data_IF_166004473728
#
_entry.id   IF_166004473728
#
_cell.length_a   1.000
_cell.length_b   1.000
_cell.length_c   1.000
_cell.angle_alpha   90.00
_cell.angle_beta   90.00
_cell.angle_gamma   90.00
#
_symmetry.space_group_name_H-M   'P 1'
#
loop_
_entity.id
_entity.type
_entity.pdbx_description
1 polymer ?
#
# COMPACT_ATOMS: atom_id res chain seq x y z
N UNK A 1 -0.20 50.18 27.38
CA UNK A 1 0.81 50.89 27.51
C UNK A 1 1.80 49.87 28.43
N UNK A 2 3.06 49.13 27.74
CA UNK A 2 3.99 49.16 28.08
C UNK A 2 5.47 48.99 26.89
N UNK A 3 6.64 49.18 27.10
CA UNK A 3 7.40 49.94 26.51
C UNK A 3 8.66 48.69 26.00
N UNK A 4 8.79 48.37 24.83
CA UNK A 4 9.79 47.44 24.19
C UNK A 4 11.12 48.61 24.52
N UNK A 5 11.84 47.44 25.01
CA UNK A 5 13.57 48.14 24.80
C UNK A 5 14.46 46.92 24.20
N UNK A 6 15.09 47.55 23.40
CA UNK A 6 16.01 47.10 22.26
C UNK A 6 17.32 47.64 22.71
N UNK A 7 18.34 46.24 23.36
CA UNK A 7 19.27 46.74 23.51
C UNK A 7 20.91 45.81 22.90
N UNK A 8 21.43 47.06 22.14
CA UNK A 8 22.38 46.15 20.99
C UNK A 8 23.62 46.55 21.71
N UNK A 9 24.16 45.03 21.64
CA UNK A 9 25.72 44.98 22.10
C UNK A 9 26.35 45.18 21.11
N UNK A 10 27.87 46.19 20.96
CA UNK A 10 28.58 46.40 20.19
C UNK A 10 29.58 45.38 19.49
N UNK A 11 30.08 45.00 18.59
CA UNK A 11 31.05 44.24 17.88
C UNK A 11 32.69 45.20 18.60
N UNK A 12 33.43 44.52 19.25
CA UNK A 12 35.02 44.79 19.70
C UNK A 12 35.54 43.99 18.82
N UNK A 13 36.06 44.89 18.19
CA UNK A 13 37.28 43.97 17.42
C UNK A 13 38.48 44.18 17.98
N UNK A 14 39.17 42.79 18.15
CA UNK A 14 40.76 43.10 19.22
C UNK A 14 41.79 42.69 18.02
N UNK A 15 42.87 43.39 17.12
CA UNK A 15 43.64 42.96 16.52
C UNK A 15 44.79 42.38 17.62
N UNK A 16 45.20 41.39 17.41
CA UNK A 16 46.02 40.58 18.13
C UNK A 16 47.20 40.32 16.57
N UNK A 17 48.15 41.00 16.53
CA UNK A 17 49.35 40.85 16.07
C UNK A 17 50.28 39.28 16.27
N UNK A 18 50.52 38.44 15.22
CA UNK A 18 50.65 37.02 15.20
C UNK A 18 52.56 37.22 15.04
N UNK A 19 53.58 36.73 15.92
CA UNK A 19 54.69 36.07 15.75
C UNK A 19 55.04 34.94 14.18
N UNK A 20 55.43 34.79 13.32
CA UNK A 20 55.62 33.98 12.85
C UNK A 20 56.95 32.84 13.54
N UNK A 21 56.32 31.86 13.57
CA UNK A 21 57.16 30.59 13.68
C UNK A 21 57.23 29.56 12.45
N UNK A 22 58.52 28.80 11.36
CA UNK A 22 57.91 28.46 11.01
C UNK A 22 58.02 27.20 11.08
N UNK A 23 57.39 25.60 11.06
CA UNK A 23 57.03 24.29 11.04
C UNK A 23 56.39 23.83 9.53
N UNK A 24 57.53 23.38 8.78
CA UNK A 24 57.11 22.63 7.75
C UNK A 24 56.49 21.33 8.52
N UNK A 25 55.49 21.37 8.67
CA UNK A 25 54.36 20.06 9.13
C UNK A 25 53.52 19.67 7.34
N UNK A 26 54.07 18.95 6.86
CA UNK A 26 52.73 17.88 6.12
C UNK A 26 51.79 17.52 6.29
N UNK A 27 50.61 18.16 5.67
CA UNK A 27 49.36 17.70 6.91
C UNK A 27 49.54 16.32 6.34
N UNK A 28 48.50 15.85 7.43
CA UNK A 28 48.48 14.18 7.19
C UNK A 28 47.45 14.29 6.34
N UNK A 29 47.53 12.76 5.78
CA UNK A 29 47.29 12.41 4.46
C UNK A 29 45.64 12.10 4.47
N UNK A 30 44.79 12.40 4.67
CA UNK A 30 43.58 12.76 4.36
C UNK A 30 43.26 10.82 4.39
N UNK A 31 42.99 10.03 5.24
CA UNK A 31 42.52 8.85 5.20
C UNK A 31 41.39 8.46 4.68
N UNK A 32 41.75 8.12 3.13
CA UNK A 32 40.14 7.73 2.14
C UNK A 32 39.68 7.17 3.06
N UNK A 33 38.39 7.25 3.37
CA UNK A 33 37.65 6.31 3.53
C UNK A 33 37.10 5.53 2.97
N UNK A 34 37.77 4.37 3.03
CA UNK A 34 37.41 3.46 2.31
C UNK A 34 36.04 3.10 2.38
N UNK A 35 35.22 3.54 1.26
CA UNK A 35 33.86 3.11 1.19
C UNK A 35 33.80 2.15 0.59
N UNK A 36 33.70 0.95 2.02
CA UNK A 36 33.45 -0.50 1.89
C UNK A 36 32.13 -0.09 1.34
N UNK A 37 31.92 -0.95 -0.09
CA UNK A 37 30.58 -1.13 -0.34
C UNK A 37 29.77 -2.18 0.31
N UNK A 38 28.78 -1.59 1.39
CA UNK A 38 27.82 -2.90 1.95
C UNK A 38 27.12 -3.24 1.23
N UNK A 39 27.44 -4.98 1.15
CA UNK A 39 26.36 -5.67 0.07
C UNK A 39 24.96 -6.13 1.10
N UNK A 40 23.99 -5.77 0.77
CA UNK A 40 22.84 -6.48 1.55
C UNK A 40 22.87 -7.89 0.67
N UNK A 41 23.16 -9.46 1.53
CA UNK A 41 22.58 -10.22 0.72
C UNK A 41 21.47 -10.94 0.37
N UNK A 42 20.78 -11.75 -0.04
CA UNK A 42 20.10 -12.10 -0.56
C UNK A 42 19.30 -13.15 0.29
N UNK A 43 18.04 -13.01 0.37
CA UNK A 43 16.95 -13.87 1.44
C UNK A 43 16.53 -14.49 0.80
N UNK A 44 15.67 -15.56 1.37
CA UNK A 44 14.46 -16.31 0.27
C UNK A 44 12.97 -15.49 0.69
N UNK A 45 12.13 -16.09 -0.48
CA UNK A 45 11.08 -15.33 -0.57
C UNK A 45 10.42 -16.44 0.07
N UNK A 46 10.60 -16.19 1.55
CA UNK A 46 9.41 -16.73 2.22
C UNK A 46 9.48 -16.03 4.15
N UNK A 47 8.61 -16.38 5.14
CA UNK A 47 7.98 -15.74 6.01
C UNK A 47 9.46 -15.64 6.73
N UNK A 48 10.51 -16.62 6.84
CA UNK A 48 12.03 -16.99 7.71
C UNK A 48 12.76 -15.89 7.20
N UNK A 49 12.71 -15.71 5.77
CA UNK A 49 13.81 -14.76 5.07
C UNK A 49 13.65 -12.72 5.51
N UNK A 50 11.64 -12.80 5.11
CA UNK A 50 11.81 -11.33 5.68
C UNK A 50 12.13 -10.70 7.75
N UNK A 51 11.74 -12.04 8.01
CA UNK A 51 12.12 -11.96 9.75
C UNK A 51 13.57 -12.16 9.74
N UNK A 52 14.49 -12.89 9.30
CA UNK A 52 15.66 -12.89 8.87
C UNK A 52 16.23 -11.03 8.79
N UNK A 53 15.72 -10.74 7.81
CA UNK A 53 15.99 -9.46 7.05
C UNK A 53 15.31 -8.50 8.31
N UNK A 54 14.20 -8.46 8.91
CA UNK A 54 13.94 -7.53 9.98
C UNK A 54 15.00 -7.81 11.13
N UNK A 55 15.32 -8.89 11.56
CA UNK A 55 16.10 -9.18 12.56
C UNK A 55 17.74 -8.05 12.53
N UNK A 56 18.13 -8.17 11.21
CA UNK A 56 19.25 -8.04 10.93
C UNK A 56 19.14 -6.04 10.90
N UNK A 57 17.92 -5.53 10.27
CA UNK A 57 18.15 -4.27 10.43
C UNK A 57 17.62 -3.35 12.27
N UNK A 58 17.14 -4.43 12.51
CA UNK A 58 16.75 -3.94 14.09
C UNK A 58 18.57 -4.19 14.87
N UNK A 59 19.26 -5.13 14.17
CA UNK A 59 20.34 -5.58 15.13
C UNK A 59 21.44 -3.93 14.95
N UNK A 60 21.69 -3.62 13.68
CA UNK A 60 21.88 -2.86 13.46
C UNK A 60 21.58 -1.18 13.78
N UNK A 61 19.85 -1.23 13.96
CA UNK A 61 20.18 0.05 14.78
C UNK A 61 20.09 -0.16 16.27
N UNK A 62 20.12 -0.98 16.60
CA UNK A 62 20.57 -1.30 18.11
C UNK A 62 21.94 -1.07 18.74
N UNK A 63 22.99 -1.49 17.73
CA UNK A 63 24.49 -2.02 17.69
C UNK A 63 24.91 -0.25 17.34
N UNK A 64 24.01 1.16 16.27
CA UNK A 64 24.53 1.92 16.22
C UNK A 64 25.24 2.27 14.75
N UNK A 65 24.76 0.59 14.42
CA UNK A 65 25.66 0.37 12.86
C UNK A 65 24.69 0.98 11.64
N UNK A 66 25.01 2.71 11.23
CA UNK A 66 24.77 3.54 10.60
C UNK A 66 24.56 3.21 9.13
N UNK A 67 26.21 2.65 8.88
CA UNK A 67 26.39 2.22 7.64
C UNK A 67 25.62 0.81 6.99
N UNK A 68 25.65 -0.24 7.59
CA UNK A 68 24.89 -1.36 6.99
C UNK A 68 23.46 -1.05 7.21
N UNK A 69 23.15 -0.04 8.47
CA UNK A 69 21.06 -0.06 8.41
C UNK A 69 21.22 0.56 6.83
N UNK A 70 21.66 1.62 6.73
CA UNK A 70 21.54 2.72 5.27
C UNK A 70 21.74 1.92 4.09
N UNK A 71 22.56 0.65 3.78
CA UNK A 71 22.74 -0.08 2.91
C UNK A 71 20.96 -1.19 2.84
N UNK A 72 20.38 -1.38 4.01
CA UNK A 72 19.42 -2.48 4.18
C UNK A 72 18.04 -1.41 3.74
N UNK A 73 18.22 0.17 4.56
CA UNK A 73 17.24 0.55 4.26
C UNK A 73 16.68 0.98 3.09
N UNK A 74 17.64 1.27 2.17
CA UNK A 74 17.77 1.88 0.33
C UNK A 74 17.55 0.23 0.08
N UNK A 75 17.60 -0.83 0.17
CA UNK A 75 17.46 -2.05 -0.45
C UNK A 75 15.78 -2.37 -0.57
N UNK A 76 15.49 -1.54 0.90
CA UNK A 76 13.59 -1.30 0.83
C UNK A 76 13.00 -0.65 -0.07
N UNK A 77 13.75 0.43 -1.20
CA UNK A 77 12.99 0.97 -2.29
C UNK A 77 12.50 -0.11 -3.12
N UNK A 78 11.34 0.39 -3.62
CA UNK A 78 10.99 -0.32 -5.22
C UNK A 78 11.61 -0.30 -6.19
N UNK A 79 12.21 -1.23 -7.20
CA UNK A 79 13.01 -0.51 -8.22
C UNK A 79 11.34 -0.68 -9.17
N UNK A 80 11.13 0.11 -9.73
CA UNK A 80 10.05 0.83 -11.04
C UNK A 80 8.96 0.42 -10.62
N UNK A 81 8.57 1.22 -9.41
CA UNK A 81 7.24 1.11 -8.91
C UNK A 81 6.16 1.55 -9.81
N UNK A 82 6.08 2.33 -11.38
CA UNK A 82 5.34 2.14 -11.99
C UNK A 82 4.97 0.85 -12.94
N UNK A 83 6.04 0.10 -13.46
CA UNK A 83 5.71 -1.10 -13.57
C UNK A 83 5.23 -2.07 -12.62
N UNK A 84 5.54 -2.42 -11.51
CA UNK A 84 5.49 -3.17 -10.76
C UNK A 84 3.75 -2.69 -9.97
N UNK A 85 3.22 -1.73 -9.88
CA UNK A 85 2.19 -1.50 -9.45
C UNK A 85 0.77 -1.79 -10.64
N UNK A 86 1.67 -1.57 -11.77
CA UNK A 86 0.72 -1.84 -12.69
C UNK A 86 0.58 -3.50 -13.41
N UNK A 87 1.60 -4.18 -13.01
CA UNK A 87 1.83 -5.54 -13.47
C UNK A 87 0.45 -6.32 -12.52
N UNK A 88 0.77 -5.81 -10.89
CA UNK A 88 0.36 -6.42 -9.87
C UNK A 88 -1.10 -6.06 -9.86
N UNK A 89 -1.73 -4.40 -10.00
CA UNK A 89 -3.01 -4.12 -9.86
C UNK A 89 -4.03 -3.30 -11.20
N UNK A 90 -2.83 -3.71 -12.18
CA UNK A 90 -3.43 -3.49 -13.56
C UNK A 90 -3.51 -2.09 -13.89
N UNK A 91 -3.95 -1.58 -15.06
CA UNK A 91 -3.60 0.01 -15.79
C UNK A 91 -4.62 0.79 -15.01
N UNK A 92 -5.62 0.66 -14.69
CA UNK A 92 -6.80 1.59 -13.88
C UNK A 92 -6.17 1.34 -12.29
N UNK A 93 -6.10 0.61 -11.21
CA UNK A 93 -5.46 0.79 -10.55
C UNK A 93 -4.49 1.03 -9.76
N UNK A 94 -3.75 0.71 -10.71
CA UNK A 94 -2.17 0.58 -10.63
C UNK A 94 -1.58 2.25 -10.32
N UNK A 95 -2.04 2.94 -11.14
CA UNK A 95 -1.28 4.35 -11.18
C UNK A 95 -1.78 5.24 -9.68
N UNK A 96 -3.08 4.72 -9.05
CA UNK A 96 -3.78 4.99 -7.75
C UNK A 96 -3.20 4.71 -6.93
N UNK A 97 -2.90 3.36 -6.77
CA UNK A 97 -1.64 2.64 -5.35
C UNK A 97 -0.18 3.84 -5.30
N UNK A 98 0.04 3.64 -6.81
CA UNK A 98 1.40 4.62 -6.99
C UNK A 98 1.01 5.65 -6.36
N UNK A 99 0.27 6.46 -6.49
CA UNK A 99 -0.10 7.66 -6.02
C UNK A 99 -0.42 7.87 -4.83
N UNK A 100 -1.11 6.84 -4.08
CA UNK A 100 -1.58 7.09 -2.85
C UNK A 100 0.06 6.26 -1.66
N UNK A 101 0.75 5.78 -2.45
CA UNK A 101 1.58 4.91 -1.12
C UNK A 101 2.96 5.38 -1.89
N UNK A 102 3.48 6.96 -2.63
CA UNK A 102 4.72 7.46 -2.95
C UNK A 102 5.11 7.97 -1.56
N UNK A 103 4.34 9.11 -1.02
CA UNK A 103 5.19 9.50 -0.06
C UNK A 103 5.37 8.55 1.17
N UNK A 104 5.26 7.15 1.41
CA UNK A 104 5.83 6.24 2.50
C UNK A 104 6.81 5.40 1.97
N UNK A 105 6.73 5.31 0.56
CA UNK A 105 7.96 4.60 -0.41
C UNK A 105 9.05 5.28 -0.34
N UNK A 106 8.60 6.91 -0.38
CA UNK A 106 9.84 7.76 -1.15
C UNK A 106 10.87 8.16 0.49
N UNK A 107 10.27 7.73 1.76
CA UNK A 107 10.06 8.47 3.33
C UNK A 107 11.08 6.98 3.82
N UNK A 108 10.76 6.01 3.01
CA UNK A 108 10.88 4.37 3.83
C UNK A 108 12.31 4.55 4.21
N UNK A 109 13.22 4.55 3.54
CA UNK A 109 15.06 4.80 3.53
C UNK A 109 15.36 5.83 4.87
N UNK A 110 14.60 6.86 5.06
CA UNK A 110 14.99 7.66 6.16
C UNK A 110 14.10 7.35 7.50
N UNK A 111 12.67 6.65 7.51
CA UNK A 111 11.85 6.94 8.36
C UNK A 111 12.60 5.62 9.34
N UNK A 112 12.38 4.68 8.86
CA UNK A 112 12.94 3.16 8.89
C UNK A 112 13.29 3.40 10.19
N UNK A 113 14.42 3.63 9.79
CA UNK A 113 15.53 3.93 11.80
C UNK A 113 14.92 4.25 12.81
N UNK A 114 13.80 5.26 12.49
CA UNK A 114 13.30 6.11 14.10
C UNK A 114 11.60 4.84 13.90
N UNK A 115 11.22 4.16 13.18
CA UNK A 115 10.22 3.43 12.99
C UNK A 115 10.96 1.73 14.31
N UNK A 116 11.95 1.46 13.51
CA UNK A 116 12.67 0.37 14.83
C UNK A 116 13.27 0.88 15.90
N UNK A 117 13.73 2.09 15.89
CA UNK A 117 14.39 2.45 17.34
C UNK A 117 12.34 2.66 18.31
N UNK A 118 11.52 2.93 17.71
CA UNK A 118 9.97 2.77 18.56
C UNK A 118 10.27 1.97 19.36
N UNK A 119 10.22 0.78 18.18
CA UNK A 119 10.05 -0.76 18.19
C UNK A 119 10.87 -1.66 19.36
N UNK A 120 11.54 -0.93 18.94
CA UNK A 120 13.16 -1.21 20.55
C UNK A 120 12.89 -0.33 21.96
N UNK A 121 12.66 0.61 21.53
CA UNK A 121 11.93 1.17 23.31
C UNK A 121 11.17 0.63 23.95
N UNK A 122 9.40 0.13 22.88
CA UNK A 122 8.69 -0.46 23.13
C UNK A 122 9.17 -1.96 23.67
N UNK A 123 10.33 -2.08 23.64
CA UNK A 123 10.51 -3.79 24.05
C UNK A 123 9.56 -5.05 22.69
N UNK A 124 9.27 -4.43 21.76
CA UNK A 124 8.51 -5.16 20.73
C UNK A 124 9.16 -5.80 19.49
N UNK A 125 10.73 -6.69 20.01
CA UNK A 125 11.36 -7.54 19.57
C UNK A 125 10.74 -9.01 19.22
N UNK A 126 9.99 -9.38 19.13
CA UNK A 126 8.91 -10.91 18.83
C UNK A 126 8.82 -10.63 17.50
N UNK A 127 9.18 -10.57 16.20
CA UNK A 127 9.05 -10.63 14.85
C UNK A 127 8.12 -11.75 14.55
N UNK A 128 6.99 -11.32 13.77
CA UNK A 128 6.52 -12.47 13.01
C UNK A 128 5.81 -11.97 11.46
N UNK A 129 6.00 -12.90 10.74
CA UNK A 129 6.01 -12.33 9.36
C UNK A 129 5.24 -13.07 8.81
N UNK A 130 3.93 -12.60 7.60
CA UNK A 130 2.63 -13.14 6.85
C UNK A 130 2.97 -13.13 5.85
N UNK A 131 2.86 -13.76 4.80
CA UNK A 131 2.69 -14.43 3.54
C UNK A 131 1.21 -14.34 2.98
N UNK A 132 0.73 -12.91 2.35
CA UNK A 132 -0.73 -13.33 1.82
C UNK A 132 -0.49 -13.83 0.16
N UNK A 133 -0.75 -14.99 -0.17
CA UNK A 133 -0.16 -15.53 -1.37
C UNK A 133 -1.82 -15.36 -2.30
N UNK A 134 -2.86 -15.07 -1.60
CA UNK A 134 -4.03 -15.30 -2.03
C UNK A 134 -5.57 -14.51 -1.63
N UNK A 135 -6.60 -13.81 -1.41
CA UNK A 135 -7.29 -13.34 -1.03
C UNK A 135 -7.99 -14.15 -0.35
N UNK A 136 -7.78 -15.56 -0.11
CA UNK A 136 -8.57 -16.45 0.75
C UNK A 136 -7.71 -16.70 1.86
N UNK A 137 -6.20 -16.18 2.42
CA UNK A 137 -6.16 -16.37 3.68
C UNK A 137 -6.59 -16.06 4.39
N UNK A 138 -6.50 -16.88 5.82
CA UNK A 138 -7.51 -16.53 6.82
C UNK A 138 -7.15 -15.40 8.31
N UNK A 139 -5.69 -15.11 7.72
CA UNK A 139 -5.32 -14.29 8.11
C UNK A 139 -5.20 -12.77 7.95
N UNK A 140 -5.60 -12.57 6.73
CA UNK A 140 -6.29 -11.49 5.44
C UNK A 140 -7.65 -11.22 6.07
N UNK A 141 -7.80 -9.73 6.98
CA UNK A 141 -8.83 -9.72 7.58
C UNK A 141 -8.83 -7.61 7.30
N UNK A 142 -10.27 -6.96 7.22
CA UNK A 142 -10.26 -5.62 7.18
C UNK A 142 -10.02 -5.21 5.90
N UNK A 143 -8.74 -4.94 6.29
CA UNK A 143 -8.11 -4.07 4.74
C UNK A 143 -7.77 -4.81 3.67
N UNK A 144 -7.20 -5.68 4.41
CA UNK A 144 -5.67 -6.89 3.58
C UNK A 144 -6.83 -7.83 2.44
N UNK A 145 -7.82 -8.03 2.77
CA UNK A 145 -8.91 -9.12 1.84
C UNK A 145 -8.94 -8.12 0.40
N UNK A 146 -10.01 -7.14 0.78
CA UNK A 146 -10.58 -6.28 -0.49
C UNK A 146 -9.08 -5.83 -1.15
N UNK A 147 -7.70 -5.98 -0.68
CA UNK A 147 -6.61 -5.72 -1.44
C UNK A 147 -5.91 -6.90 -2.40
N UNK A 148 -6.16 -7.86 -1.79
CA UNK A 148 -5.83 -9.30 -2.23
C UNK A 148 -6.93 -9.74 -3.33
N UNK A 149 -8.23 -9.39 -3.26
CA UNK A 149 -8.96 -9.37 -4.53
C UNK A 149 -8.61 -8.49 -5.51
N UNK A 150 -8.40 -7.04 -5.22
CA UNK A 150 -7.99 -6.67 -6.83
C UNK A 150 -6.51 -6.78 -7.07
N UNK A 151 -6.02 -7.97 -7.04
CA UNK A 151 -5.13 -7.68 -7.31
C UNK A 151 -4.79 -8.51 -8.88
N UNK A 152 -4.75 -7.95 -9.86
CA UNK A 152 -4.19 -9.07 -11.35
C UNK A 152 -3.67 -10.11 -11.37
N UNK A 153 -2.70 -9.98 -10.63
CA UNK A 153 -1.82 -10.98 -10.52
C UNK A 153 -1.35 -11.80 -8.97
N UNK A 154 -1.12 -13.05 -9.33
CA UNK A 154 -0.60 -13.22 -7.55
C UNK A 154 0.72 -12.98 -7.09
N UNK A 155 1.14 -12.15 -7.07
CA UNK A 155 2.26 -11.67 -6.40
C UNK A 155 2.40 -11.29 -5.18
N UNK A 156 2.94 -12.12 -3.82
CA UNK A 156 2.54 -12.57 -3.06
C UNK A 156 2.83 -11.41 -2.38
N UNK A 157 2.41 -10.86 -1.13
CA UNK A 157 1.93 -9.86 -0.19
C UNK A 157 2.56 -9.95 1.02
N UNK A 158 3.68 -9.45 1.80
CA UNK A 158 3.85 -9.90 3.16
C UNK A 158 3.62 -8.26 3.77
N UNK A 159 3.35 -8.77 5.09
CA UNK A 159 3.15 -7.79 6.71
C UNK A 159 4.50 -8.48 7.53
N UNK A 160 4.56 -7.53 8.39
CA UNK A 160 5.56 -7.76 9.73
C UNK A 160 5.12 -7.33 11.01
N UNK A 161 5.16 -8.30 11.88
CA UNK A 161 4.03 -7.83 13.05
C UNK A 161 5.36 -7.57 14.03
N UNK A 162 5.87 -6.83 15.11
CA UNK A 162 6.16 -7.26 16.05
C UNK A 162 5.86 -6.67 17.29
N UNK A 163 6.13 -7.62 18.42
CA UNK A 163 5.70 -7.90 19.27
C UNK A 163 6.06 -7.85 20.93
N UNK A 164 5.73 -7.30 22.06
CA UNK A 164 6.51 -7.25 23.11
C UNK A 164 5.99 -8.53 24.00
N UNK A 165 6.65 -8.88 24.76
CA UNK A 165 6.45 -10.09 26.03
C UNK A 165 4.94 -10.00 26.61
N UNK A 166 4.13 -8.75 26.37
CA UNK A 166 3.02 -8.89 26.46
C UNK A 166 2.16 -9.34 25.88
N UNK A 167 2.51 -9.13 24.32
CA UNK A 167 1.54 -9.59 23.16
C UNK A 167 1.30 -8.24 22.60
N UNK A 168 1.64 -7.04 23.09
CA UNK A 168 1.60 -5.93 22.71
C UNK A 168 2.01 -5.46 21.07
N UNK A 169 1.38 -5.68 20.17
CA UNK A 169 1.91 -5.64 18.75
C UNK A 169 1.88 -4.33 18.08
N UNK A 170 2.77 -4.29 17.24
CA UNK A 170 2.73 -3.11 15.85
C UNK A 170 2.77 -4.22 14.46
N UNK A 171 2.08 -3.35 13.78
CA UNK A 171 2.60 -4.03 12.44
C UNK A 171 3.24 -2.87 11.85
N UNK A 172 3.62 -3.17 10.11
CA UNK A 172 4.75 -2.92 9.17
C UNK A 172 3.86 -3.92 7.73
N UNK A 173 3.35 -2.85 7.23
CA UNK A 173 2.64 -2.88 6.03
C UNK A 173 2.94 -2.27 4.60
N UNK A 174 3.53 -2.68 3.23
CA UNK A 174 3.37 -4.01 2.97
C UNK A 174 4.41 -4.44 2.25
N UNK A 175 5.35 -5.48 2.23
CA UNK A 175 6.32 -6.08 1.60
C UNK A 175 5.95 -6.62 0.48
N UNK A 176 6.75 -6.81 -0.71
CA UNK A 176 7.03 -7.38 -1.83
C UNK A 176 8.03 -8.01 -2.27
N UNK A 177 8.60 -9.32 -2.55
CA UNK A 177 9.72 -10.01 -2.76
C UNK A 177 9.99 -9.73 -4.39
N UNK A 178 10.80 -8.85 -5.02
CA UNK A 178 11.18 -8.45 -6.22
C UNK A 178 12.76 -8.58 -6.56
N UNK A 179 13.39 -9.02 -7.27
CA UNK A 179 14.68 -9.48 -7.88
C UNK A 179 15.52 -9.50 -6.44
N UNK A 180 15.07 -10.87 -5.54
CA UNK A 180 15.97 -11.50 -4.50
C UNK A 180 16.06 -10.83 -3.25
N UNK A 181 14.98 -9.94 -3.06
CA UNK A 181 15.17 -8.88 -1.77
C UNK A 181 13.88 -8.12 -1.42
N UNK A 182 12.95 -8.47 -0.05
CA UNK A 182 12.02 -7.41 0.08
C UNK A 182 12.39 -5.83 0.04
N UNK A 183 11.07 -5.78 -0.71
CA UNK A 183 10.80 -4.40 -1.28
C UNK A 183 9.35 -3.52 -0.05
N UNK A 184 9.66 -2.80 0.58
CA UNK A 184 8.04 -1.66 1.09
C UNK A 184 7.23 -1.06 -0.06
N UNK A 185 6.22 -1.66 -0.48
CA UNK A 185 5.43 -1.16 -1.23
C UNK A 185 4.25 -0.12 -0.38
N UNK A 186 4.43 -0.15 0.61
CA UNK A 186 3.43 1.13 1.50
C UNK A 186 2.61 0.04 2.65
N UNK A 187 2.02 0.84 3.13
CA UNK A 187 0.40 0.69 3.56
C UNK A 187 -0.99 1.00 2.65
N UNK A 188 -0.77 0.44 1.60
CA UNK A 188 -2.00 0.25 1.15
C UNK A 188 -3.17 -0.34 1.18
N UNK A 189 -4.18 0.97 1.35
CA UNK A 189 -5.88 0.95 1.34
C UNK A 189 -6.65 0.38 0.62
N UNK A 190 -7.50 -0.57 1.13
CA UNK A 190 -8.51 -1.29 0.07
C UNK A 190 -9.35 0.08 -0.88
N UNK A 191 -9.27 0.98 -0.01
CA UNK A 191 -10.17 2.63 -0.63
C UNK A 191 -9.31 2.98 -1.36
N UNK A 192 -8.51 3.31 -2.93
CA UNK A 192 -7.69 4.09 -3.50
C UNK A 192 -8.71 5.49 -4.21
N UNK A 193 -8.37 6.28 -3.18
CA UNK A 193 -8.79 7.50 -4.02
C UNK A 193 -8.79 7.92 -5.46
N UNK A 194 -9.32 8.52 -6.76
CA UNK A 194 -9.14 8.72 -7.68
C UNK A 194 -8.55 9.69 -7.61
N UNK A 195 -7.19 9.62 -8.46
CA UNK A 195 -6.30 10.71 -8.76
C UNK A 195 -6.68 11.70 -9.13
N UNK A 196 -6.03 12.47 -8.73
CA UNK A 196 -6.21 14.06 -9.06
C UNK A 196 -6.20 14.41 -10.23
N UNK A 197 -7.02 15.11 -10.98
CA UNK A 197 -7.36 15.86 -12.32
C UNK A 197 -6.16 16.37 -12.33
N UNK A 198 -5.10 16.32 -13.50
CA UNK A 198 -3.78 17.01 -14.05
C UNK A 198 -4.69 18.82 -13.94
N UNK A 199 -4.16 19.15 -13.62
CA UNK A 199 -4.17 20.81 -13.63
C UNK A 199 -4.35 21.34 -15.01
N UNK A 200 -5.24 21.59 -15.56
CA UNK A 200 -4.58 22.65 -17.04
C UNK A 200 -4.30 23.95 -16.79
N UNK A 201 -3.19 24.04 -17.41
CA UNK A 201 -2.59 25.24 -17.33
C UNK A 201 -3.57 26.59 -17.66
N UNK A 202 -4.33 26.26 -18.49
CA UNK A 202 -5.44 27.02 -19.36
C UNK A 202 -6.68 27.09 -18.48
N UNK A 203 -6.90 28.00 -17.58
CA UNK A 203 -8.54 28.00 -17.06
C UNK A 203 -9.46 28.06 -17.47
N UNK A 204 -10.16 26.97 -18.72
CA UNK A 204 -11.20 26.60 -19.17
C UNK A 204 -11.20 25.10 -18.33
N UNK A 205 -12.25 25.56 -17.26
CA UNK A 205 -12.62 23.88 -16.63
C UNK A 205 -13.80 23.71 -18.14
N UNK A 206 -13.37 22.93 -18.79
CA UNK A 206 -14.73 21.43 -19.38
C UNK A 206 -15.45 20.75 -18.40
N UNK A 207 -16.65 21.08 -18.57
CA UNK A 207 -17.40 19.89 -17.71
C UNK A 207 -17.22 18.60 -18.17
N UNK A 208 -15.65 18.06 -17.45
CA UNK A 208 -15.54 16.58 -17.07
C UNK A 208 -17.08 16.00 -16.75
N UNK A 209 -17.56 14.95 -17.92
CA UNK A 209 -18.77 13.90 -17.71
C UNK A 209 -18.75 13.56 -16.23
N UNK A 210 -18.99 13.99 -14.54
CA UNK A 210 -19.09 13.53 -13.48
C UNK A 210 -20.24 12.61 -14.14
N UNK A 211 -20.24 11.28 -13.85
CA UNK A 211 -21.25 10.39 -13.76
C UNK A 211 -21.77 10.93 -12.59
N UNK A 212 -23.66 11.53 -13.88
CA UNK A 212 -24.38 11.89 -13.12
C UNK A 212 -25.03 11.06 -11.93
N UNK A 213 -24.62 11.11 -10.30
CA UNK A 213 -25.31 10.77 -9.41
C UNK A 213 -26.68 11.16 -9.32
N UNK A 214 -27.36 10.91 -9.87
CA UNK A 214 -29.06 10.93 -10.06
C UNK A 214 -29.52 10.93 -8.32
N UNK A 215 -29.78 11.70 -7.26
CA UNK A 215 -30.20 11.70 -6.75
C UNK A 215 -31.75 12.25 -7.26
N UNK A 216 -32.65 11.20 -7.06
CA UNK A 216 -34.12 11.51 -7.18
C UNK A 216 -35.02 11.82 -8.51
N UNK A 217 -35.03 10.72 -9.35
CA UNK A 217 -35.92 10.51 -10.43
C UNK A 217 -36.67 9.27 -10.35
N UNK A 218 -37.59 9.17 -11.09
CA UNK A 218 -37.99 7.47 -11.01
C UNK A 218 -37.23 6.62 -12.02
N UNK A 219 -35.62 6.06 -11.55
CA UNK A 219 -35.26 4.97 -12.04
C UNK A 219 -35.86 4.15 -11.85
N UNK A 220 -36.31 3.36 -12.58
CA UNK A 220 -36.94 2.42 -12.81
C UNK A 220 -35.72 0.71 -12.16
N UNK A 221 -35.46 0.04 -11.38
CA UNK A 221 -34.89 -0.82 -10.53
C UNK A 221 -33.96 -1.28 -11.73
N UNK A 222 -32.89 -1.81 -12.44
CA UNK A 222 -32.30 -2.46 -13.50
C UNK A 222 -32.95 -4.03 -13.20
N UNK A 223 -33.81 -4.62 -14.47
CA UNK A 223 -34.20 -6.11 -14.08
C UNK A 223 -33.63 -6.81 -14.69
N UNK A 224 -32.55 -7.53 -13.80
CA UNK A 224 -31.90 -8.83 -13.93
C UNK A 224 -32.99 -10.24 -14.88
N UNK A 225 -32.19 -10.12 -16.44
CA UNK A 225 -32.82 -11.01 -17.73
C UNK A 225 -31.86 -12.40 -17.71
N UNK A 226 -30.63 -12.34 -17.69
CA UNK A 226 -29.96 -13.76 -16.75
C UNK A 226 -29.24 -13.91 -15.92
N UNK A 227 -29.39 -14.97 -15.31
CA UNK A 227 -28.66 -14.93 -13.96
C UNK A 227 -28.18 -16.55 -14.01
N UNK A 228 -26.69 -16.59 -13.99
CA UNK A 228 -25.84 -17.94 -13.70
C UNK A 228 -25.79 -17.77 -12.25
N UNK A 229 -26.05 -19.39 -11.61
CA UNK A 229 -25.76 -19.48 -10.37
C UNK A 229 -24.61 -19.81 -9.93
N UNK A 230 -24.37 -19.65 -8.57
CA UNK A 230 -22.80 -19.73 -8.82
C UNK A 230 -22.53 -21.22 -7.63
N UNK A 231 -21.42 -21.75 -8.53
CA UNK A 231 -20.96 -23.09 -8.03
C UNK A 231 -20.43 -22.96 -6.20
N UNK A 232 -20.92 -23.61 -5.48
CA UNK A 232 -20.91 -23.78 -4.98
C UNK A 232 -19.58 -24.09 -4.16
N UNK A 233 -18.18 -24.12 -3.53
CA UNK A 233 -17.43 -24.50 -3.77
C UNK A 233 -17.38 -25.77 -2.48
N UNK A 234 -16.89 -27.16 -2.80
CA UNK A 234 -16.75 -28.18 -1.91
C UNK A 234 -16.92 -28.28 -0.60
N UNK A 235 -15.40 -27.91 -0.48
CA UNK A 235 -14.98 -26.92 0.88
C UNK A 235 -15.84 -26.27 1.77
N UNK A 236 -16.50 -25.36 1.22
CA UNK A 236 -17.30 -24.59 2.10
C UNK A 236 -18.87 -24.76 2.17
N UNK A 237 -19.31 -26.06 1.49
CA UNK A 237 -20.17 -27.04 1.58
C UNK A 237 -19.49 -27.93 3.25
N UNK A 238 -18.43 -28.52 2.85
CA UNK A 238 -17.99 -29.31 4.38
C UNK A 238 -17.63 -28.51 5.38
N UNK A 239 -17.65 -27.25 5.30
CA UNK A 239 -17.09 -26.52 6.39
C UNK A 239 -18.25 -25.79 7.33
N UNK A 240 -19.97 -26.22 6.73
CA UNK A 240 -21.26 -25.27 6.51
C UNK A 240 -20.69 -23.91 6.40
N UNK A 241 -19.85 -23.14 5.79
CA UNK A 241 -19.81 -22.07 5.84
C UNK A 241 -21.06 -21.30 4.58
N UNK A 242 -22.17 -20.60 5.01
CA UNK A 242 -23.29 -20.02 4.39
C UNK A 242 -23.11 -18.13 4.94
N UNK A 243 -23.70 -17.29 3.85
CA UNK A 243 -23.99 -16.40 3.85
C UNK A 243 -23.96 -15.92 2.94
N UNK A 244 -23.98 -14.28 3.05
CA UNK A 244 -24.36 -13.15 1.39
C UNK A 244 -23.28 -12.98 1.53
N UNK A 245 -22.80 -13.11 -0.34
CA UNK A 245 -21.85 -12.28 -0.88
C UNK A 245 -21.84 -11.07 -1.70
N UNK A 246 -21.82 -9.75 -0.92
CA UNK A 246 -21.89 -8.42 -1.37
C UNK A 246 -21.47 -8.00 -3.00
N UNK A 247 -21.36 -7.80 -3.64
CA UNK A 247 -20.59 -7.15 -4.85
C UNK A 247 -21.00 -6.06 -4.98
N UNK A 248 -20.07 -5.08 -5.10
CA UNK A 248 -20.29 -3.72 -5.88
C UNK A 248 -20.47 -4.02 -7.83
N UNK A 249 -21.26 -3.48 -8.24
CA UNK A 249 -20.82 -3.49 -10.04
C UNK A 249 -21.44 -2.21 -10.27
N UNK A 250 -21.25 -2.19 -11.71
CA UNK A 250 -21.50 -1.24 -12.32
C UNK A 250 -22.32 -1.58 -13.63
N UNK A 251 -23.68 -1.41 -13.77
CA UNK A 251 -24.37 -2.22 -15.05
C UNK A 251 -24.50 -0.95 -16.63
N UNK A 252 -24.15 -1.66 -17.26
CA UNK A 252 -23.29 -0.61 -18.27
C UNK A 252 -24.48 -0.39 -18.94
N UNK A 253 -24.32 0.43 -20.06
CA UNK A 253 -25.64 0.72 -21.09
C UNK A 253 -26.14 -0.20 -21.52
N UNK A 254 -25.41 -1.54 -21.98
CA UNK A 254 -26.01 -2.92 -22.70
C UNK A 254 -26.28 -3.82 -21.86
N UNK A 255 -26.64 -3.72 -20.42
CA UNK A 255 -26.68 -4.36 -19.49
C UNK A 255 -25.73 -5.60 -19.23
N UNK A 256 -24.37 -5.08 -19.81
CA UNK A 256 -23.29 -6.28 -19.49
C UNK A 256 -23.01 -5.55 -17.47
N UNK A 257 -22.50 -6.51 -17.16
CA UNK A 257 -21.62 -5.57 -15.51
C UNK A 257 -20.36 -5.57 -15.54
N UNK A 258 -19.96 -4.79 -15.19
CA UNK A 258 -18.88 -3.92 -14.98
C UNK A 258 -17.81 -3.48 -13.72
N UNK A 259 -16.70 -3.03 -13.39
CA UNK A 259 -15.78 -3.15 -12.41
C UNK A 259 -16.64 -3.80 -11.37
N UNK A 260 -16.64 -5.07 -11.15
CA UNK A 260 -17.11 -6.03 -10.10
C UNK A 260 -15.69 -5.53 -8.99
N UNK A 261 -16.26 -5.49 -7.85
CA UNK A 261 -15.87 -5.53 -6.62
C UNK A 261 -16.91 -5.84 -5.13
N UNK A 262 -15.62 -6.99 -4.81
CA UNK A 262 -16.28 -7.43 -3.31
C UNK A 262 -16.57 -6.24 -1.92
N UNK A 263 -17.65 -5.97 -1.43
CA UNK A 263 -17.95 -5.43 -0.86
C UNK A 263 -17.71 -5.93 0.63
N UNK A 264 -18.78 -7.32 0.48
CA UNK A 264 -18.96 -8.26 1.89
C UNK A 264 -19.15 -9.77 1.72
N UNK A 265 -18.61 -10.73 2.63
CA UNK A 265 -18.71 -12.11 2.31
C UNK A 265 -17.43 -12.61 2.53
N UNK A 266 -17.75 -13.97 2.82
CA UNK A 266 -16.42 -15.07 3.17
C UNK A 266 -16.24 -15.37 2.09
N UNK A 267 -14.68 -15.54 2.35
CA UNK A 267 -13.68 -15.73 0.52
C UNK A 267 -13.69 -16.66 0.14
N UNK A 268 -14.16 -17.68 0.92
CA UNK A 268 -14.87 -18.77 0.03
C UNK A 268 -15.56 -18.91 -0.71
N UNK A 269 -16.62 -18.28 -0.52
CA UNK A 269 -17.68 -17.98 -1.42
C UNK A 269 -17.38 -16.89 -1.96
N UNK A 270 -16.45 -15.70 -1.88
CA UNK A 270 -16.48 -14.66 -3.20
C UNK A 270 -16.10 -14.98 -4.19
N UNK A 271 -15.21 -15.65 -4.21
CA UNK A 271 -14.83 -16.12 -5.73
C UNK A 271 -15.54 -16.79 -6.58
N UNK A 272 -16.27 -17.74 -6.05
CA UNK A 272 -17.96 -18.59 -7.20
C UNK A 272 -18.77 -17.74 -7.28
N UNK A 273 -19.32 -16.39 -6.35
CA UNK A 273 -19.81 -15.49 -6.43
C UNK A 273 -19.79 -14.59 -7.89
N UNK A 274 -18.34 -13.99 -7.63
CA UNK A 274 -17.99 -12.46 -8.90
C UNK A 274 -17.37 -13.80 -10.17
N UNK A 275 -17.25 -14.57 -9.87
CA UNK A 275 -17.42 -15.94 -11.43
C UNK A 275 -18.96 -15.61 -12.14
N UNK A 276 -19.79 -16.11 -11.10
CA UNK A 276 -21.25 -16.37 -11.70
C UNK A 276 -21.64 -14.87 -12.09
N UNK A 277 -21.55 -13.96 -11.40
CA UNK A 277 -22.15 -12.45 -11.76
C UNK A 277 -21.73 -11.68 -12.92
N UNK A 278 -20.28 -12.42 -13.28
CA UNK A 278 -19.73 -11.82 -14.58
C UNK A 278 -20.45 -12.50 -15.58
N UNK A 279 -21.61 -13.19 -15.27
CA UNK A 279 -22.33 -13.41 -16.87
C UNK A 279 -23.36 -13.53 -16.64
N UNK A 280 -23.65 -12.46 -15.45
CA UNK A 280 -25.12 -11.41 -15.17
C UNK A 280 -25.53 -11.12 -16.34
N UNK A 281 -26.78 -10.61 -16.91
CA UNK A 281 -27.21 -9.28 -18.00
C UNK A 281 -28.32 -8.82 -17.03
N UNK A 282 -28.76 -7.79 -17.32
CA UNK A 282 -29.81 -7.09 -17.12
C UNK A 282 -30.33 -5.94 -18.09
N UNK A 283 -31.29 -6.19 -18.31
CA UNK A 283 -32.16 -4.92 -18.96
C UNK A 283 -31.48 -3.52 -18.97
N UNK A 284 -31.18 -2.93 -20.27
CA UNK A 284 -30.37 -1.25 -20.09
C UNK A 284 -31.59 -0.64 -19.64
N UNK A 285 -30.97 -0.09 -18.34
CA UNK A 285 -31.44 0.98 -18.06
C UNK A 285 -31.76 2.05 -18.91
N UNK A 286 -32.69 3.16 -18.96
CA UNK A 286 -32.94 4.59 -19.78
C UNK A 286 -33.45 5.83 -18.48
N UNK A 287 -32.75 6.35 -18.66
CA UNK A 287 -33.39 7.84 -18.27
C UNK A 287 -33.36 8.63 -19.42
N UNK A 288 -35.16 9.60 -18.78
CA UNK A 288 -35.42 10.19 -20.77
C UNK A 288 -35.07 9.54 -21.66
N UNK A 289 -35.22 8.30 -22.06
CA UNK A 289 -34.95 7.77 -22.86
C UNK A 289 -33.36 7.57 -23.70
N UNK A 290 -32.33 7.85 -22.88
CA UNK A 290 -31.09 7.63 -23.12
C UNK A 290 -30.69 6.47 -22.43
N UNK A 291 -29.57 5.42 -22.73
CA UNK A 291 -29.29 4.41 -22.07
C UNK A 291 -27.89 5.55 -21.00
N UNK A 292 -28.39 4.64 -19.64
CA UNK A 292 -27.48 5.23 -18.44
C UNK A 292 -26.97 3.79 -18.00
N UNK A 293 -25.69 4.49 -17.38
CA UNK A 293 -25.54 3.30 -16.45
C UNK A 293 -25.45 3.45 -15.36
N UNK A 294 -25.64 2.17 -14.04
CA UNK A 294 -26.43 2.33 -12.55
C UNK A 294 -25.38 1.77 -11.95
N UNK A 295 -25.05 2.24 -11.13
CA UNK A 295 -23.86 1.99 -9.61
C UNK A 295 -24.91 1.52 -8.79
N UNK A 296 -24.35 -0.17 -8.47
CA UNK A 296 -25.33 -0.97 -7.72
C UNK A 296 -24.49 -2.06 -6.80
N UNK A 297 -25.14 -2.11 -5.76
CA UNK A 297 -24.67 -3.63 -5.04
C UNK A 297 -25.45 -4.70 -5.57
N UNK A 298 -24.84 -5.78 -5.89
CA UNK A 298 -25.18 -7.25 -6.10
C UNK A 298 -25.20 -8.01 -4.53
N UNK A 299 -25.99 -8.79 -4.23
CA UNK A 299 -26.08 -9.82 -2.89
C UNK A 299 -26.54 -11.18 -3.87
N UNK A 300 -25.22 -12.27 -3.44
CA UNK A 300 -25.38 -13.23 -3.88
C UNK A 300 -25.52 -14.10 -2.68
N UNK A 301 -26.98 -15.15 -2.24
CA UNK A 301 -26.55 -15.61 -1.09
C UNK A 301 -26.64 -17.42 -1.00
N UNK A 302 -25.41 -17.39 -0.30
CA UNK A 302 -25.59 -18.93 -0.43
C UNK A 302 -25.60 -19.83 0.66
N UNK A 303 -26.66 -20.65 0.83
CA UNK A 303 -27.27 -21.62 1.73
C UNK A 303 -27.10 -22.83 1.35
N UNK A 304 -27.45 -23.71 2.57
CA UNK A 304 -27.00 -25.65 2.42
C UNK A 304 -28.56 -26.43 2.17
#
# INVERSE_FOLDING_TARGET
MSRFLVTAFGLLVALFALPAFGQTGTPPSAATAASSNVVVPSYSDTTEGLQKFMREMMKFVKDGDSQQFAAYSKSLLLPNPDDWFNAVFGKDLGPRYIFASEKQRAEIATSAAGTLRSLLNDNKTTIEAHKFENSCDEKATGTEYPLLLKRDSLVPLYDVRFFNSAGVGSNWFYFAYVDGGFRYVGALSSQVKPLPKPRNPSGTEQPGETPERFKGGNVRAARLIHQVQPRYPREAKNAHITGDVKIHAIIGKDGVLKNLELVEGACVLAKPAMDAVKDWRYEPTSLAGQPVEVDTTITVTFAL
#
